data_IF_280318239430
#
_entry.id   IF_280318239430
#
_cell.length_a   1.000
_cell.length_b   1.000
_cell.length_c   1.000
_cell.angle_alpha   90.00
_cell.angle_beta   90.00
_cell.angle_gamma   90.00
#
_symmetry.space_group_name_H-M   'P 1'
#
loop_
_entity.id
_entity.type
_entity.pdbx_description
1 polymer ?
#
# COMPACT_ATOMS: atom_id res chain seq x y z
N UNK A 1 -42.38 -12.41 -14.00
CA UNK A 1 -42.16 -11.16 -14.04
C UNK A 1 -40.35 -11.65 -14.14
N UNK A 2 -39.74 -11.43 -14.85
CA UNK A 2 -38.71 -11.77 -15.39
C UNK A 2 -37.50 -10.48 -14.56
N UNK A 3 -36.79 -11.18 -13.11
CA UNK A 3 -36.19 -10.58 -12.78
C UNK A 3 -34.69 -10.10 -13.84
N UNK A 4 -34.91 -8.90 -13.84
CA UNK A 4 -33.62 -8.71 -14.79
C UNK A 4 -32.26 -9.32 -13.61
N UNK A 5 -31.28 -10.20 -14.38
CA UNK A 5 -30.20 -10.64 -13.70
C UNK A 5 -29.18 -9.62 -13.89
N UNK A 6 -28.94 -8.56 -12.47
CA UNK A 6 -28.01 -7.71 -12.17
C UNK A 6 -26.87 -8.55 -12.76
N UNK A 7 -26.01 -7.64 -13.55
CA UNK A 7 -24.72 -7.82 -14.38
C UNK A 7 -23.37 -6.69 -13.77
N UNK A 8 -22.54 -6.72 -13.54
CA UNK A 8 -21.52 -5.65 -12.70
C UNK A 8 -20.64 -5.51 -13.76
N UNK A 9 -21.01 -4.30 -14.14
CA UNK A 9 -20.51 -3.96 -15.60
C UNK A 9 -19.36 -2.60 -15.24
N UNK A 10 -18.63 -2.20 -16.15
CA UNK A 10 -17.48 -1.29 -15.97
C UNK A 10 -18.02 0.26 -15.27
N UNK A 11 -19.35 0.85 -15.05
CA UNK A 11 -20.06 1.50 -14.71
C UNK A 11 -19.89 1.94 -12.84
N UNK A 12 -20.29 0.21 -12.33
CA UNK A 12 -20.47 -0.51 -10.89
C UNK A 12 -18.77 -0.07 -10.75
N UNK A 13 -18.13 -0.83 -11.71
CA UNK A 13 -16.82 -0.67 -10.77
C UNK A 13 -16.38 0.43 -10.49
N UNK A 14 -16.35 1.77 -11.79
CA UNK A 14 -15.96 3.09 -11.78
C UNK A 14 -17.03 3.37 -10.15
N UNK A 15 -18.42 3.48 -9.87
CA UNK A 15 -18.46 3.85 -8.76
C UNK A 15 -18.21 2.89 -7.81
N UNK A 16 -17.84 2.03 -7.28
CA UNK A 16 -17.40 1.37 -6.78
C UNK A 16 -15.46 1.99 -5.80
N UNK A 17 -14.76 2.66 -7.12
CA UNK A 17 -13.87 3.14 -6.83
C UNK A 17 -14.27 4.55 -6.22
N UNK A 18 -14.94 5.17 -7.03
CA UNK A 18 -14.95 6.14 -6.51
C UNK A 18 -15.79 6.43 -5.21
N UNK A 19 -16.48 5.75 -4.79
CA UNK A 19 -16.68 5.25 -3.54
C UNK A 19 -15.65 4.96 -2.63
N UNK A 20 -14.21 4.32 -2.83
CA UNK A 20 -13.79 3.87 -2.18
C UNK A 20 -12.71 5.23 -1.65
N UNK A 21 -12.60 6.08 -2.92
CA UNK A 21 -11.77 7.21 -2.71
C UNK A 21 -12.67 8.11 -2.21
N UNK A 22 -13.58 8.05 -2.34
CA UNK A 22 -14.90 9.33 -0.87
C UNK A 22 -14.46 8.94 0.50
N UNK A 23 -14.40 7.68 0.43
CA UNK A 23 -14.07 7.44 2.12
C UNK A 23 -12.48 7.92 2.37
N UNK A 24 -11.16 7.83 1.33
CA UNK A 24 -10.19 7.85 1.95
C UNK A 24 -10.13 9.54 1.08
N UNK A 25 -10.82 10.33 0.79
CA UNK A 25 -10.85 11.93 0.69
C UNK A 25 -9.93 12.37 1.74
N UNK A 26 -10.22 12.71 3.57
CA UNK A 26 -9.65 13.31 4.30
C UNK A 26 -7.94 13.01 4.38
N UNK A 27 -7.58 11.57 3.34
CA UNK A 27 -6.01 11.23 3.85
C UNK A 27 -5.54 12.29 2.63
N UNK A 28 -5.83 13.03 2.08
CA UNK A 28 -5.78 14.08 0.91
C UNK A 28 -4.91 15.22 1.42
N UNK A 29 -5.19 15.64 2.95
CA UNK A 29 -5.35 17.02 3.54
C UNK A 29 -4.15 16.44 4.93
N UNK A 30 -3.92 15.07 4.98
CA UNK A 30 -3.77 14.70 6.84
C UNK A 30 -1.87 14.85 6.63
N UNK A 31 -1.54 15.50 5.09
CA UNK A 31 0.17 15.64 5.15
C UNK A 31 0.59 14.55 5.11
N UNK A 32 1.91 15.15 5.83
CA UNK A 32 3.13 13.55 6.17
C UNK A 32 2.48 13.02 8.06
N UNK A 33 3.11 12.10 7.85
CA UNK A 33 2.56 11.27 9.20
C UNK A 33 3.82 10.44 10.02
N UNK A 34 4.24 10.31 10.72
CA UNK A 34 5.20 9.39 11.61
C UNK A 34 6.33 9.20 10.84
N UNK A 35 6.47 8.12 10.43
CA UNK A 35 7.71 7.29 9.38
C UNK A 35 8.29 8.28 8.22
N UNK A 36 6.90 8.89 7.53
CA UNK A 36 6.90 9.64 6.21
C UNK A 36 7.96 11.47 6.35
N UNK A 37 7.88 11.75 7.71
CA UNK A 37 9.00 12.28 7.84
C UNK A 37 10.49 12.04 8.08
N UNK A 38 10.82 10.77 8.52
CA UNK A 38 11.56 10.20 8.37
C UNK A 38 12.35 9.79 6.97
N UNK A 39 11.50 9.40 6.07
CA UNK A 39 11.61 8.73 5.10
C UNK A 39 12.02 10.41 4.01
N UNK A 40 11.47 11.81 4.21
CA UNK A 40 11.48 12.91 3.73
C UNK A 40 13.04 13.43 4.42
N UNK A 41 13.10 12.65 5.15
CA UNK A 41 14.35 13.53 5.72
C UNK A 41 15.89 12.94 5.16
N UNK A 42 15.52 11.24 4.68
CA UNK A 42 15.75 10.81 4.00
C UNK A 42 16.21 10.76 2.29
N UNK A 43 15.31 11.60 2.14
CA UNK A 43 15.06 11.58 0.52
C UNK A 43 15.35 12.79 0.02
N UNK A 44 15.78 13.84 1.37
CA UNK A 44 16.09 15.76 0.67
C UNK A 44 17.89 15.31 1.05
N UNK A 45 18.15 14.35 1.53
CA UNK A 45 19.70 14.01 1.67
C UNK A 45 20.18 14.63 2.50
N UNK A 46 19.53 14.84 4.19
CA UNK A 46 19.40 15.65 5.37
C UNK A 46 20.01 14.61 5.82
N UNK A 47 20.34 13.39 6.17
CA UNK A 47 21.34 12.26 6.90
C UNK A 47 22.84 12.20 6.11
N UNK A 48 23.81 13.21 6.82
CA UNK A 48 24.99 12.90 5.97
C UNK A 48 25.22 11.58 5.89
N UNK A 49 25.04 10.96 7.15
CA UNK A 49 25.91 9.34 7.62
C UNK A 49 24.90 8.53 6.44
N UNK A 50 23.99 8.06 6.16
CA UNK A 50 23.28 7.52 5.55
C UNK A 50 22.87 7.72 4.18
N UNK A 51 23.77 7.22 3.22
CA UNK A 51 23.75 8.41 1.55
C UNK A 51 22.31 7.31 1.30
N UNK A 52 21.12 8.28 0.38
CA UNK A 52 19.84 7.65 0.02
C UNK A 52 19.93 6.79 -1.13
N UNK A 53 19.66 5.13 -0.64
CA UNK A 53 19.45 4.64 -1.30
C UNK A 53 17.78 4.39 -1.89
N UNK A 54 17.29 3.99 -3.09
CA UNK A 54 16.01 4.94 -3.54
C UNK A 54 15.30 3.28 -2.95
N UNK A 55 16.20 1.71 -2.53
CA UNK A 55 15.72 0.95 -2.30
C UNK A 55 15.39 0.67 -0.78
N UNK A 56 15.87 1.16 -0.24
CA UNK A 56 16.00 1.23 1.17
C UNK A 56 15.71 1.83 2.08
N UNK A 57 14.80 2.81 1.82
CA UNK A 57 14.36 3.56 2.83
C UNK A 57 13.71 3.44 4.10
N UNK A 58 13.52 2.10 4.73
CA UNK A 58 13.22 1.65 5.49
C UNK A 58 14.31 0.97 6.38
N UNK A 59 15.17 1.59 6.37
CA UNK A 59 16.31 1.25 7.31
C UNK A 59 16.76 2.48 8.21
N UNK A 60 15.86 2.41 9.20
CA UNK A 60 15.88 3.36 10.59
C UNK A 60 17.30 3.32 11.14
N UNK A 61 18.29 2.70 10.90
CA UNK A 61 19.58 2.63 11.74
C UNK A 61 19.61 1.75 12.82
N UNK A 62 20.75 2.22 13.51
CA UNK A 62 21.19 1.16 14.64
C UNK A 62 20.99 1.87 16.62
N UNK A 63 21.08 1.37 17.02
CA UNK A 63 20.64 2.25 18.58
C UNK A 63 21.70 3.31 18.31
N UNK A 64 21.62 4.16 19.06
CA UNK A 64 22.69 5.55 18.93
C UNK A 64 23.44 5.03 20.10
N UNK A 65 24.56 5.77 19.99
CA UNK A 65 25.46 5.73 21.19
C UNK A 65 25.49 6.05 22.04
N UNK A 66 25.32 5.66 23.36
CA UNK A 66 25.32 6.03 24.84
C UNK A 66 26.00 7.76 25.09
N UNK A 67 24.78 8.74 25.37
CA UNK A 67 26.24 10.01 25.20
C UNK A 67 25.86 11.02 23.88
N UNK A 68 24.73 10.46 22.54
CA UNK A 68 24.77 10.73 21.68
C UNK A 68 23.69 11.41 21.78
N UNK A 69 23.83 12.72 20.94
CA UNK A 69 22.51 13.65 20.97
C UNK A 69 21.07 12.85 20.66
N UNK A 70 21.05 12.30 20.25
CA UNK A 70 19.60 11.24 20.17
C UNK A 70 19.21 10.29 21.09
N UNK A 71 19.96 9.86 22.05
CA UNK A 71 20.34 9.47 23.28
C UNK A 71 19.86 10.22 24.57
N UNK A 72 20.11 11.71 24.33
CA UNK A 72 19.75 12.33 25.20
C UNK A 72 18.79 13.01 24.84
N UNK A 73 18.21 13.26 24.00
CA UNK A 73 17.16 13.27 23.23
C UNK A 73 15.81 12.65 23.86
N UNK A 74 16.05 11.72 24.38
CA UNK A 74 14.81 10.29 24.74
C UNK A 74 14.51 9.72 23.54
N UNK A 75 15.12 10.02 22.34
CA UNK A 75 14.77 9.42 21.25
C UNK A 75 14.46 7.46 20.92
N UNK A 76 15.21 7.23 22.14
CA UNK A 76 15.35 5.49 21.87
C UNK A 76 15.12 5.47 24.16
N UNK A 77 14.07 4.06 24.35
CA UNK A 77 14.22 3.49 25.49
C UNK A 77 15.65 3.85 25.86
N UNK A 78 15.68 3.83 27.33
CA UNK A 78 16.81 3.38 28.10
C UNK A 78 17.20 2.27 28.18
N UNK A 79 16.61 1.21 27.87
CA UNK A 79 16.50 -0.29 27.95
C UNK A 79 16.82 -0.91 26.42
N UNK A 80 17.08 -0.05 25.57
CA UNK A 80 17.55 -0.34 23.82
C UNK A 80 18.73 -0.58 24.07
N UNK A 81 18.81 -1.99 23.88
CA UNK A 81 19.65 -2.77 23.15
C UNK A 81 20.88 -2.13 22.51
N UNK A 82 22.58 -2.18 22.85
CA UNK A 82 23.16 -1.43 22.20
C UNK A 82 23.22 -2.21 20.61
N UNK A 83 22.88 -3.71 20.35
CA UNK A 83 22.42 -4.18 19.04
C UNK A 83 21.10 -4.09 18.54
N UNK A 84 20.49 -3.08 19.24
CA UNK A 84 19.12 -3.07 18.49
C UNK A 84 19.27 -2.41 16.90
N UNK A 85 18.51 -2.88 15.86
CA UNK A 85 18.14 -2.33 14.48
C UNK A 85 16.99 -2.35 14.08
N UNK A 86 16.93 -1.04 13.60
CA UNK A 86 15.34 -1.18 13.16
C UNK A 86 15.53 -0.94 11.44
N UNK A 87 15.51 -2.15 10.71
CA UNK A 87 15.95 -2.27 9.13
C UNK A 87 14.52 -3.45 8.62
N UNK A 88 13.76 -2.85 7.66
CA UNK A 88 13.12 -3.47 6.76
C UNK A 88 13.49 -3.61 5.66
N UNK A 89 13.31 -5.16 4.93
CA UNK A 89 13.60 -5.15 3.57
C UNK A 89 12.32 -4.60 2.74
N UNK A 90 12.51 -3.72 2.12
CA UNK A 90 10.55 -3.48 1.79
C UNK A 90 11.34 -2.71 0.20
N UNK A 91 12.26 -2.88 -1.04
CA UNK A 91 12.44 -2.09 -1.89
C UNK A 91 11.13 -1.59 -2.59
N UNK A 92 10.39 -2.41 -3.29
CA UNK A 92 9.13 -1.60 -3.75
C UNK A 92 8.63 -0.62 -3.65
N UNK A 93 8.53 -1.15 -2.28
CA UNK A 93 7.76 0.89 -1.11
C UNK A 93 9.00 1.79 -1.48
N UNK A 94 10.47 1.46 -0.99
CA UNK A 94 11.04 2.58 -1.01
C UNK A 94 11.12 3.26 -2.66
N UNK A 95 11.19 2.30 -3.01
CA UNK A 95 11.35 2.87 -5.21
C UNK A 95 10.28 3.62 -5.19
N UNK A 96 8.79 3.27 -4.99
CA UNK A 96 7.60 3.60 -5.02
C UNK A 96 7.63 5.38 -4.31
N UNK A 97 8.08 5.51 -2.84
CA UNK A 97 8.33 6.59 -2.15
C UNK A 97 9.09 7.67 -3.33
N UNK A 98 10.12 6.95 -3.65
CA UNK A 98 11.73 8.05 -4.20
C UNK A 98 11.00 9.00 -5.15
N UNK A 99 9.72 7.62 -6.24
CA UNK A 99 9.42 8.33 -7.25
C UNK A 99 8.82 9.04 -7.08
N UNK A 100 7.80 9.28 -6.18
CA UNK A 100 6.77 10.39 -5.48
C UNK A 100 7.74 11.30 -5.32
N UNK A 101 9.08 11.32 -4.83
CA UNK A 101 9.54 12.36 -4.34
C UNK A 101 9.86 13.02 -5.17
N UNK A 102 10.48 12.15 -6.36
CA UNK A 102 11.36 12.96 -7.79
C UNK A 102 9.97 13.63 -8.41
N UNK A 103 8.90 13.24 -8.54
CA UNK A 103 7.69 13.61 -9.30
C UNK A 103 7.45 15.22 -8.49
N UNK A 104 6.75 14.77 -6.93
CA UNK A 104 6.12 15.50 -6.29
C UNK A 104 6.72 16.74 -5.02
N UNK A 105 8.15 16.16 -4.92
CA UNK A 105 8.79 17.11 -4.28
C UNK A 105 8.18 16.57 -2.65
N UNK A 106 7.88 17.03 -1.51
CA UNK A 106 7.73 17.45 -0.35
C UNK A 106 5.87 17.64 -0.66
N UNK A 107 4.88 17.40 -1.59
CA UNK A 107 3.71 17.86 -1.52
C UNK A 107 3.06 16.82 -1.03
N UNK A 108 3.06 16.21 -0.36
CA UNK A 108 2.15 15.09 0.38
C UNK A 108 1.11 14.52 0.27
N UNK A 109 0.06 15.43 -0.66
CA UNK A 109 -0.74 14.95 -1.35
C UNK A 109 -0.68 14.27 -2.56
N UNK A 110 0.52 14.50 -3.28
CA UNK A 110 1.08 13.87 -4.43
C UNK A 110 0.94 12.11 -4.01
N UNK A 111 1.78 11.95 -2.57
CA UNK A 111 1.93 10.52 -2.39
C UNK A 111 0.39 9.88 -1.64
N UNK A 112 -0.13 10.57 -1.64
CA UNK A 112 -1.55 9.91 -1.19
C UNK A 112 -2.36 9.62 -2.54
N UNK A 113 -1.98 10.36 -3.56
CA UNK A 113 -2.91 9.90 -5.00
C UNK A 113 -2.68 9.18 -5.44
N UNK A 114 -0.79 8.64 -5.00
CA UNK A 114 -0.51 7.53 -5.43
C UNK A 114 -0.69 6.36 -4.76
N UNK A 115 -1.24 6.45 -3.58
CA UNK A 115 -1.59 5.00 -2.73
C UNK A 115 -3.17 5.14 -3.32
N UNK A 116 -3.90 6.14 -3.41
CA UNK A 116 -5.51 5.94 -4.06
C UNK A 116 -5.56 5.72 -5.29
N UNK A 117 -4.43 5.61 -6.22
CA UNK A 117 -4.12 5.06 -7.79
C UNK A 117 -3.91 3.43 -7.72
N UNK A 118 -2.80 3.08 -6.49
CA UNK A 118 -2.34 1.83 -6.36
C UNK A 118 -4.24 1.05 -5.81
N UNK A 119 -4.76 1.34 -4.94
CA UNK A 119 -5.76 0.85 -4.02
C UNK A 119 -7.13 0.83 -5.63
N UNK A 120 -7.29 1.66 -6.08
CA UNK A 120 -8.10 1.77 -7.48
C UNK A 120 -7.66 -0.09 -8.07
N UNK A 121 -6.39 0.11 -8.32
CA UNK A 121 -5.63 -1.11 -9.18
C UNK A 121 -6.10 -2.41 -8.25
N UNK A 122 -5.87 -1.99 -6.58
CA UNK A 122 -6.39 -3.45 -5.68
C UNK A 122 -7.64 -3.71 -6.36
N UNK A 123 -8.79 -2.67 -6.14
CA UNK A 123 -10.39 -3.10 -6.30
C UNK A 123 -10.81 -3.78 -7.72
N UNK A 124 -10.07 -3.39 -8.83
CA UNK A 124 -10.00 -3.58 -10.20
C UNK A 124 -9.12 -5.61 -10.24
N UNK A 125 -8.37 -5.53 -9.01
CA UNK A 125 -7.95 -6.68 -9.29
C UNK A 125 -8.78 -7.62 -8.32
N UNK A 126 -9.45 -7.35 -6.98
CA UNK A 126 -10.48 -7.92 -6.54
C UNK A 126 -11.47 -8.48 -7.08
N UNK A 127 -12.35 -7.32 -8.01
CA UNK A 127 -13.09 -7.62 -8.74
C UNK A 127 -13.12 -8.95 -9.57
N UNK A 128 -12.07 -9.46 -10.09
CA UNK A 128 -11.33 -10.03 -11.04
C UNK A 128 -11.10 -11.49 -10.38
N UNK A 129 -10.61 -11.33 -9.26
CA UNK A 129 -10.42 -12.39 -8.46
C UNK A 129 -11.51 -13.00 -7.91
N UNK A 130 -12.74 -12.38 -7.57
CA UNK A 130 -13.95 -12.71 -6.73
C UNK A 130 -14.51 -13.61 -7.98
N UNK A 131 -14.33 -12.70 -9.48
CA UNK A 131 -15.48 -13.82 -10.63
C UNK A 131 -14.41 -14.65 -10.65
N UNK A 132 -12.82 -14.86 -10.68
CA UNK A 132 -12.65 -15.94 -11.08
C UNK A 132 -12.26 -17.31 -10.03
N UNK A 133 -13.32 -17.17 -8.60
CA UNK A 133 -13.54 -17.93 -8.05
C UNK A 133 -15.13 -18.48 -7.86
N UNK A 134 -15.60 -17.84 -9.33
CA UNK A 134 -17.04 -18.23 -9.60
C UNK A 134 -18.35 -17.64 -8.75
N UNK A 135 -17.63 -16.57 -8.08
CA UNK A 135 -18.85 -15.71 -7.58
C UNK A 135 -19.62 -14.89 -8.62
N UNK A 136 -20.72 -15.20 -8.41
CA UNK A 136 -22.14 -14.12 -9.35
C UNK A 136 -21.17 -12.44 -9.52
N UNK A 137 -22.61 -11.82 -10.07
CA UNK A 137 -21.82 -10.75 -10.29
C UNK A 137 -22.26 -9.62 -8.86
N UNK A 138 -23.81 -10.12 -8.31
CA UNK A 138 -24.15 -9.64 -6.93
C UNK A 138 -23.49 -9.69 -5.95
N UNK A 139 -22.75 -10.87 -5.37
CA UNK A 139 -22.12 -11.63 -4.43
C UNK A 139 -20.47 -10.76 -5.01
N UNK A 140 -19.84 -10.69 -5.87
CA UNK A 140 -19.20 -10.10 -6.12
C UNK A 140 -19.06 -8.63 -5.99
N UNK A 141 -20.22 -7.59 -6.22
CA UNK A 141 -20.30 -6.14 -6.14
C UNK A 141 -20.37 -6.61 -4.99
N UNK A 142 -20.97 -6.83 -3.61
CA UNK A 142 -21.53 -7.08 -2.46
C UNK A 142 -19.82 -7.24 -1.21
N UNK A 143 -19.23 -8.30 -1.92
CA UNK A 143 -17.66 -8.45 -1.67
C UNK A 143 -16.67 -7.49 -1.48
N UNK A 144 -16.55 -6.65 -2.89
CA UNK A 144 -15.90 -5.68 -3.17
C UNK A 144 -16.35 -4.31 -2.19
N UNK A 145 -17.93 -4.06 -1.88
CA UNK A 145 -18.12 -3.04 -1.35
C UNK A 145 -17.42 -3.30 0.25
N UNK A 146 -17.98 -4.62 0.66
CA UNK A 146 -17.62 -4.64 2.51
C UNK A 146 -15.73 -4.64 1.98
N UNK A 147 -15.36 -5.14 1.65
CA UNK A 147 -13.72 -4.76 1.24
C UNK A 147 -13.31 -3.13 1.28
N UNK A 148 -13.99 -2.42 0.73
CA UNK A 148 -14.02 -1.10 0.71
C UNK A 148 -14.14 -0.40 1.83
N UNK A 149 -15.48 -0.58 2.27
CA UNK A 149 -15.90 0.26 4.00
C UNK A 149 -15.35 -0.48 4.88
N UNK A 150 -14.36 -1.35 4.69
CA UNK A 150 -13.70 -2.29 5.78
C UNK A 150 -12.69 -0.94 6.50
N UNK A 151 -12.30 -0.99 7.29
CA UNK A 151 -11.46 0.02 8.27
C UNK A 151 -9.59 -0.60 7.87
N UNK A 152 -9.81 -1.87 7.44
CA UNK A 152 -8.02 -2.19 7.07
C UNK A 152 -7.95 -1.69 6.30
N UNK A 153 -8.46 -1.27 5.09
CA UNK A 153 -7.74 -0.53 4.21
C UNK A 153 -7.34 1.17 4.47
N UNK A 154 -7.48 1.87 5.54
CA UNK A 154 -7.53 2.45 5.97
C UNK A 154 -5.87 3.15 6.44
N UNK A 155 -5.16 2.60 6.79
CA UNK A 155 -3.60 2.79 7.30
C UNK A 155 -2.91 2.58 5.98
N UNK A 156 -3.11 1.23 5.30
CA UNK A 156 -2.68 1.30 3.93
C UNK A 156 -2.46 1.97 2.66
N UNK A 157 -3.58 2.77 2.83
CA UNK A 157 -4.16 3.63 1.95
C UNK A 157 -3.75 5.29 2.07
N UNK A 158 -4.13 5.44 3.41
CA UNK A 158 -3.76 6.84 4.23
C UNK A 158 -2.52 7.23 4.83
N UNK A 159 -0.98 6.17 4.56
CA UNK A 159 -0.34 6.62 5.20
C UNK A 159 0.63 5.98 4.16
N UNK A 160 1.60 7.23 3.82
CA UNK A 160 2.15 7.12 2.67
C UNK A 160 3.54 5.55 2.94
N UNK A 161 3.91 5.92 4.34
CA UNK A 161 4.64 4.57 4.69
C UNK A 161 4.59 3.42 5.05
N UNK A 162 3.10 3.63 5.31
CA UNK A 162 2.76 1.96 5.07
C UNK A 162 2.01 1.43 3.42
N UNK A 163 2.39 1.96 2.92
CA UNK A 163 2.14 1.35 1.75
C UNK A 163 2.74 0.32 1.15
N UNK A 164 3.44 -0.52 1.85
CA UNK A 164 3.68 -1.70 1.83
C UNK A 164 3.44 -3.14 1.93
N UNK A 165 1.91 -2.65 3.07
CA UNK A 165 0.49 -3.57 2.88
C UNK A 165 -0.08 -3.69 2.16
N UNK A 166 -0.44 -2.75 0.90
CA UNK A 166 -0.89 -1.85 -0.25
C UNK A 166 -0.83 -2.91 -1.23
N UNK A 167 1.05 -2.66 -1.43
CA UNK A 167 1.60 -3.04 -2.36
C UNK A 167 1.13 -5.00 -2.02
N UNK A 168 1.44 -5.29 -1.32
CA UNK A 168 1.54 -6.80 -0.61
C UNK A 168 0.03 -7.29 -1.04
N UNK A 169 -0.52 -7.15 -0.41
CA UNK A 169 -2.71 -7.49 -0.98
C UNK A 169 -1.80 -7.46 -2.30
N UNK A 170 -2.38 -6.26 -3.21
CA UNK A 170 -1.57 -6.20 -4.72
C UNK A 170 -1.03 -7.25 -5.33
N UNK A 171 0.18 -7.91 -4.91
CA UNK A 171 0.90 -8.99 -5.40
C UNK A 171 0.28 -9.68 -5.18
N UNK A 172 -0.32 -10.53 -4.18
CA UNK A 172 -0.92 -11.28 -3.26
C UNK A 172 -2.40 -11.45 -4.28
N UNK A 173 -3.01 -10.81 -4.54
CA UNK A 173 -4.10 -10.95 -5.61
C UNK A 173 -4.07 -11.46 -6.47
N UNK A 174 -2.88 -10.58 -6.96
CA UNK A 174 -2.33 -10.68 -8.34
C UNK A 174 -1.78 -12.68 -8.81
N UNK A 175 -1.15 -12.75 -7.67
CA UNK A 175 -0.88 -14.05 -7.94
C UNK A 175 -1.77 -14.92 -7.65
N UNK A 176 -2.48 -14.91 -6.80
CA UNK A 176 -3.89 -15.86 -6.57
C UNK A 176 -4.90 -15.66 -7.99
N UNK A 177 -4.79 -14.66 -8.97
CA UNK A 177 -5.65 -14.55 -9.95
C UNK A 177 -4.71 -15.59 -10.77
N UNK A 178 -3.58 -14.92 -11.08
CA UNK A 178 -2.50 -16.33 -11.91
C UNK A 178 -2.30 -17.58 -11.60
N UNK A 179 -2.58 -18.07 -10.13
CA UNK A 179 -2.59 -19.48 -9.49
C UNK A 179 -3.68 -20.06 -10.31
N UNK A 180 -4.86 -19.66 -10.38
CA UNK A 180 -6.54 -19.69 -10.55
C UNK A 180 -6.31 -20.16 -11.90
N UNK A 181 -6.11 -19.10 -12.49
CA UNK A 181 -5.75 -19.48 -14.30
C UNK A 181 -5.18 -20.70 -14.88
N UNK A 182 -3.79 -20.93 -13.93
CA UNK A 182 -2.79 -22.00 -14.41
C UNK A 182 -3.39 -23.30 -14.05
N UNK A 183 -3.81 -23.69 -12.76
CA UNK A 183 -4.98 -24.89 -12.29
C UNK A 183 -6.05 -25.17 -13.11
N UNK A 184 -6.52 -23.88 -13.61
CA UNK A 184 -7.82 -24.18 -14.77
C UNK A 184 -7.20 -24.72 -16.85
N UNK A 185 -6.33 -24.24 -16.67
CA UNK A 185 -5.37 -24.72 -17.86
C UNK A 185 -4.85 -25.95 -17.47
N UNK A 186 -4.24 -25.84 -16.42
CA UNK A 186 -3.56 -27.11 -16.41
C UNK A 186 -4.18 -28.63 -16.17
N UNK A 187 -5.68 -28.84 -15.86
CA UNK A 187 -6.56 -29.74 -16.42
C UNK A 187 -7.19 -30.03 -17.47
N UNK A 188 -6.52 -29.31 -18.79
CA UNK A 188 -6.92 -29.05 -19.65
C UNK A 188 -5.51 -29.73 -20.77
N UNK A 189 -4.66 -30.84 -20.26
CA UNK A 189 -3.80 -31.57 -21.05
C UNK A 189 -4.27 -32.32 -21.69
N UNK A 190 -4.42 -32.45 -22.81
CA UNK A 190 -4.95 -33.24 -24.47
C UNK A 190 -4.75 -34.76 -23.96
N UNK A 191 -5.89 -35.02 -24.00
CA UNK A 191 -6.09 -36.62 -24.50
C UNK A 191 -5.58 -37.28 -25.61
#
# INVERSE_FOLDING_TARGET
MLSREFTFRPKHLAAVIAFAWLLHLPSLRMGFFADDYTHQVVLRGLTPESPMKPWSLYDFGYAPKEGSKMWELGAYPWWTPPEWKARFFRPLTSISLWLDHDIFGGWATGYHLTSLALYAVLIVLLTRLFRATGLDDRANLLAVLIFVAGDSTLMPVGWPANRNSLLEILFLVAAAILALRAARNGGRAPV
#
